data_IF_984424922279
#
_entry.id   IF_984424922279
#
_cell.length_a   1.000
_cell.length_b   1.000
_cell.length_c   1.000
_cell.angle_alpha   90.00
_cell.angle_beta   90.00
_cell.angle_gamma   90.00
#
_symmetry.space_group_name_H-M   'P 1'
#
loop_
_entity.id
_entity.type
_entity.pdbx_description
1 polymer ?
#
# COMPACT_ATOMS: atom_id res chain seq x y z
N UNK A 1 -21.95 -33.21 -36.09
CA UNK A 1 -20.82 -31.66 -35.50
C UNK A 1 -21.31 -31.44 -34.22
N UNK A 2 -22.24 -31.52 -33.24
CA UNK A 2 -22.58 -30.88 -32.07
C UNK A 2 -21.26 -30.79 -31.00
N UNK A 3 -21.03 -32.54 -30.67
CA UNK A 3 -20.31 -32.53 -29.69
C UNK A 3 -18.82 -32.06 -29.49
N UNK A 4 -18.19 -31.68 -30.67
CA UNK A 4 -16.98 -30.95 -31.14
C UNK A 4 -16.71 -29.54 -30.59
N UNK A 5 -18.11 -28.69 -30.30
CA UNK A 5 -18.35 -27.42 -30.38
C UNK A 5 -18.32 -27.27 -29.13
N UNK A 6 -19.06 -28.10 -28.57
CA UNK A 6 -19.35 -27.75 -27.14
C UNK A 6 -18.34 -27.93 -26.03
N UNK A 7 -17.16 -29.32 -26.50
CA UNK A 7 -16.03 -29.59 -26.43
C UNK A 7 -15.16 -28.66 -26.23
N UNK A 8 -14.77 -27.55 -27.81
CA UNK A 8 -14.51 -26.74 -27.52
C UNK A 8 -14.76 -25.48 -26.69
N UNK A 9 -15.74 -25.57 -26.73
CA UNK A 9 -15.63 -23.90 -25.86
C UNK A 9 -15.75 -24.38 -23.96
N UNK A 10 -15.86 -25.49 -23.80
CA UNK A 10 -15.51 -26.22 -22.35
C UNK A 10 -13.82 -26.27 -22.54
N UNK A 11 -12.89 -26.41 -23.17
CA UNK A 11 -11.45 -26.06 -23.58
C UNK A 11 -11.32 -25.00 -23.31
N UNK A 12 -11.84 -24.12 -24.25
CA UNK A 12 -11.63 -22.16 -23.99
C UNK A 12 -12.25 -21.89 -22.64
N UNK A 13 -12.97 -22.34 -22.37
CA UNK A 13 -13.63 -21.93 -20.72
C UNK A 13 -12.67 -22.66 -19.28
N UNK A 14 -11.80 -23.63 -20.02
CA UNK A 14 -10.79 -23.93 -18.62
C UNK A 14 -9.47 -23.19 -18.88
N UNK A 15 -9.02 -22.78 -20.13
CA UNK A 15 -8.17 -22.38 -20.38
C UNK A 15 -7.76 -20.49 -19.94
N UNK A 16 -8.99 -20.13 -20.21
CA UNK A 16 -9.83 -18.50 -19.84
C UNK A 16 -9.87 -18.34 -18.51
N UNK A 17 -9.98 -19.36 -17.60
CA UNK A 17 -10.09 -19.49 -15.53
C UNK A 17 -8.36 -19.87 -15.57
N UNK A 18 -7.98 -20.70 -16.10
CA UNK A 18 -6.53 -20.77 -15.82
C UNK A 18 -5.69 -19.66 -15.68
N UNK A 19 -5.59 -18.79 -16.94
CA UNK A 19 -4.82 -17.44 -16.88
C UNK A 19 -5.64 -16.90 -16.43
N UNK A 20 -7.08 -16.32 -16.20
CA UNK A 20 -7.44 -15.47 -15.48
C UNK A 20 -6.74 -15.83 -13.72
N UNK A 21 -7.10 -17.05 -13.24
CA UNK A 21 -6.11 -17.31 -12.03
C UNK A 21 -4.73 -16.81 -12.24
N UNK A 22 -3.87 -17.20 -13.09
CA UNK A 22 -2.14 -16.77 -12.94
C UNK A 22 -2.26 -15.89 -12.92
N UNK A 23 -3.06 -14.75 -13.69
CA UNK A 23 -2.92 -13.01 -14.02
C UNK A 23 -2.88 -12.60 -12.50
N UNK A 24 -4.53 -13.18 -11.88
CA UNK A 24 -4.75 -12.76 -10.65
C UNK A 24 -3.78 -13.17 -9.21
N UNK A 25 -3.05 -14.42 -9.52
CA UNK A 25 -2.00 -14.42 -8.56
C UNK A 25 -0.34 -13.54 -8.77
N UNK A 26 -0.69 -13.67 -9.53
CA UNK A 26 0.75 -12.26 -9.91
C UNK A 26 0.04 -10.85 -9.89
N UNK A 27 -0.98 -10.56 -9.37
CA UNK A 27 -1.46 -9.47 -8.89
C UNK A 27 -0.88 -9.55 -7.62
N UNK A 28 -0.33 -7.76 -7.58
CA UNK A 28 -0.38 -7.53 -5.56
C UNK A 28 -1.64 -7.66 -5.22
N UNK A 29 -1.40 -7.93 -3.77
CA UNK A 29 -3.16 -7.73 -2.97
C UNK A 29 -3.53 -6.36 -3.58
N UNK A 30 -4.67 -6.50 -3.23
CA UNK A 30 -6.04 -5.53 -3.88
C UNK A 30 -5.53 -4.11 -2.49
N UNK A 31 -5.81 -2.78 -2.98
CA UNK A 31 -5.35 -2.05 -2.61
C UNK A 31 -6.57 -0.60 -2.45
N UNK A 32 -6.73 -0.29 -1.15
CA UNK A 32 -7.82 0.84 -1.06
C UNK A 32 -7.48 2.01 -0.26
N UNK A 33 -7.75 2.90 -0.86
CA UNK A 33 -7.21 4.32 -0.54
C UNK A 33 -8.62 4.64 -0.06
N UNK A 34 -8.37 5.11 0.93
CA UNK A 34 -10.18 6.61 1.51
C UNK A 34 -9.48 8.09 1.78
N UNK A 35 -9.90 8.73 1.25
CA UNK A 35 -8.70 10.05 0.99
C UNK A 35 -10.40 11.06 1.39
N UNK A 36 -10.10 12.03 2.07
CA UNK A 36 -11.05 13.20 2.54
C UNK A 36 -10.54 14.17 2.19
N UNK A 37 -11.65 14.80 1.47
CA UNK A 37 -11.46 16.32 1.15
C UNK A 37 -12.15 17.36 2.10
N UNK A 38 -11.38 17.41 3.34
CA UNK A 38 -12.15 17.75 3.85
C UNK A 38 -11.06 19.13 5.27
N UNK A 39 -11.96 20.29 5.41
CA UNK A 39 -11.37 21.25 6.55
C UNK A 39 -10.87 20.43 7.84
N UNK A 40 -11.79 19.78 8.04
CA UNK A 40 -11.14 18.80 9.63
C UNK A 40 -9.82 17.93 9.56
N UNK A 41 -9.55 17.75 8.48
CA UNK A 41 -8.23 16.44 8.15
C UNK A 41 -8.82 14.92 8.30
N UNK A 42 -8.09 13.85 7.76
CA UNK A 42 -7.74 12.71 8.80
C UNK A 42 -6.84 12.48 9.96
N UNK A 43 -6.96 12.49 11.36
CA UNK A 43 -6.31 12.29 12.60
C UNK A 43 -5.79 11.03 12.20
N UNK A 44 -4.99 10.59 13.35
CA UNK A 44 -4.17 9.25 13.67
C UNK A 44 -5.49 8.27 14.04
N UNK A 45 -6.34 9.10 15.03
CA UNK A 45 -7.11 8.55 16.02
C UNK A 45 -8.17 7.50 15.10
N UNK A 46 -8.36 8.07 13.71
CA UNK A 46 -9.27 8.00 12.86
C UNK A 46 -9.03 6.51 11.86
N UNK A 47 -7.49 6.24 12.03
CA UNK A 47 -7.25 5.38 11.81
C UNK A 47 -7.70 3.68 12.23
N UNK A 48 -7.53 4.28 14.13
CA UNK A 48 -7.52 3.05 14.99
C UNK A 48 -9.36 2.91 14.87
N UNK A 49 -10.26 3.82 14.47
CA UNK A 49 -11.37 3.42 14.17
C UNK A 49 -12.22 2.29 13.15
N UNK A 50 -11.21 3.00 11.67
CA UNK A 50 -11.22 2.25 10.86
C UNK A 50 -10.55 0.95 10.78
N UNK A 51 -9.36 0.76 11.70
CA UNK A 51 -8.74 -0.65 12.22
C UNK A 51 -10.14 -1.27 12.30
N UNK A 52 -10.61 -1.00 13.54
CA UNK A 52 -11.44 -1.77 14.38
C UNK A 52 -12.58 -2.14 13.49
N UNK A 53 -12.90 -1.75 12.69
CA UNK A 53 -14.34 -1.89 11.49
C UNK A 53 -14.50 -2.72 10.94
N UNK A 54 -13.01 -2.56 9.86
CA UNK A 54 -12.33 -2.39 8.68
C UNK A 54 -12.74 -4.29 8.63
N UNK A 55 -12.99 -5.46 8.41
CA UNK A 55 -12.62 -6.14 8.94
C UNK A 55 -12.24 -7.24 7.35
N UNK A 56 -11.20 -8.36 6.94
CA UNK A 56 -10.44 -8.99 5.97
C UNK A 56 -9.48 -7.84 5.54
N UNK A 57 -9.11 -6.81 5.99
CA UNK A 57 -7.90 -6.06 5.64
C UNK A 57 -6.50 -6.87 6.23
N UNK A 58 -5.46 -6.90 5.26
CA UNK A 58 -4.03 -7.40 5.86
C UNK A 58 -3.47 -5.78 6.32
N UNK A 59 -3.47 -4.92 6.32
CA UNK A 59 -2.57 -3.59 6.64
C UNK A 59 -3.30 -2.69 6.50
N UNK A 60 -3.34 -1.42 7.33
CA UNK A 60 -3.67 0.00 7.45
C UNK A 60 -2.72 0.76 7.25
N UNK A 61 -2.33 1.41 6.55
CA UNK A 61 -1.55 2.38 6.83
C UNK A 61 -2.33 3.98 7.06
N UNK A 62 -1.74 4.93 7.51
CA UNK A 62 -1.92 6.36 6.82
C UNK A 62 -0.90 7.15 6.05
N UNK A 63 -1.70 7.96 5.17
CA UNK A 63 -0.26 8.82 4.35
C UNK A 63 -0.66 10.34 4.84
N UNK A 64 0.34 11.03 4.77
CA UNK A 64 0.05 12.95 4.38
C UNK A 64 0.86 13.39 3.64
N UNK A 65 -0.32 14.23 2.94
CA UNK A 65 1.00 14.16 1.57
C UNK A 65 1.24 16.20 1.95
N UNK A 66 2.51 16.81 1.74
CA UNK A 66 3.36 17.87 1.89
C UNK A 66 2.97 18.63 1.08
N UNK A 67 1.92 18.67 -0.13
CA UNK A 67 2.09 19.47 -0.68
C UNK A 67 3.40 19.01 -2.13
N UNK A 68 3.45 20.37 -2.87
CA UNK A 68 4.45 20.21 -4.22
C UNK A 68 4.73 21.67 -3.71
N UNK A 69 6.32 21.77 -3.56
CA UNK A 69 6.89 22.72 -3.34
C UNK A 69 7.68 23.54 -1.91
N UNK A 70 6.08 23.06 -1.10
CA UNK A 70 6.44 23.22 0.70
C UNK A 70 7.70 23.34 2.04
N UNK A 71 8.57 22.80 0.32
CA UNK A 71 10.09 22.85 1.24
C UNK A 71 10.90 22.36 0.47
N UNK A 72 12.11 23.30 0.41
CA UNK A 72 13.22 23.24 -0.28
C UNK A 72 14.32 22.37 0.58
N UNK A 73 14.59 20.79 -0.21
CA UNK A 73 15.76 20.35 0.72
C UNK A 73 16.84 20.67 -0.35
N UNK A 74 17.82 20.80 0.77
CA UNK A 74 19.40 21.32 0.63
C UNK A 74 20.04 20.22 0.95
N UNK A 75 20.88 19.42 0.34
CA UNK A 75 21.95 18.66 0.93
C UNK A 75 22.94 18.95 0.43
N UNK A 76 24.57 19.04 1.15
CA UNK A 76 25.77 19.60 0.65
C UNK A 76 25.71 20.95 -0.03
N UNK A 77 26.04 21.51 -1.58
CA UNK A 77 26.02 22.19 -2.27
C UNK A 77 23.97 22.14 -2.74
N UNK A 78 24.00 21.20 -3.12
CA UNK A 78 22.39 21.32 -4.19
C UNK A 78 21.28 21.47 -3.30
N UNK A 79 20.64 22.19 -3.75
CA UNK A 79 18.94 22.61 -3.63
C UNK A 79 17.99 21.94 -4.46
N UNK A 80 16.83 21.29 -3.77
CA UNK A 80 16.20 20.69 -4.49
C UNK A 80 14.75 21.01 -4.08
N UNK A 81 13.90 20.60 -4.65
CA UNK A 81 12.24 20.91 -4.43
C UNK A 81 11.54 19.53 -4.85
N UNK A 82 11.31 18.34 -3.78
CA UNK A 82 10.96 16.96 -3.59
C UNK A 82 9.45 17.40 -3.33
N UNK A 83 8.86 16.46 -3.80
CA UNK A 83 7.31 16.10 -3.42
C UNK A 83 7.44 15.06 -1.89
N UNK A 84 6.86 15.92 -1.11
CA UNK A 84 7.29 14.77 0.38
C UNK A 84 5.77 14.51 0.91
N UNK A 85 5.72 13.35 1.34
CA UNK A 85 4.70 12.37 2.37
C UNK A 85 4.69 11.84 3.24
N UNK A 86 4.34 12.26 4.43
CA UNK A 86 4.73 11.65 5.91
C UNK A 86 3.74 10.37 5.60
N UNK A 87 4.23 9.01 6.43
CA UNK A 87 3.34 7.84 6.41
C UNK A 87 4.14 7.14 7.31
N UNK A 88 2.74 6.54 7.71
CA UNK A 88 3.11 5.60 8.82
C UNK A 88 3.95 4.04 8.45
N UNK A 89 4.01 3.41 9.79
CA UNK A 89 5.05 2.19 9.69
C UNK A 89 4.55 1.29 8.68
N UNK A 90 3.38 0.99 8.39
CA UNK A 90 2.60 -0.25 7.60
C UNK A 90 2.66 0.08 5.73
N UNK A 91 2.97 1.62 5.63
CA UNK A 91 3.08 1.89 4.52
C UNK A 91 3.41 1.09 3.24
N UNK A 92 4.52 0.92 3.36
CA UNK A 92 4.93 -0.59 2.09
C UNK A 92 4.28 -1.79 2.08
N UNK A 93 3.46 -1.87 3.09
CA UNK A 93 2.65 -3.19 2.83
C UNK A 93 1.18 -2.67 2.14
N UNK A 94 0.54 -1.36 2.20
CA UNK A 94 -0.47 -0.84 1.50
C UNK A 94 -0.22 -0.33 0.39
N UNK A 95 1.13 0.34 -0.13
CA UNK A 95 1.16 0.93 -0.86
C UNK A 95 1.43 0.51 -2.49
N UNK A 96 2.21 -0.54 -2.38
CA UNK A 96 2.76 -1.40 -3.46
C UNK A 96 4.15 -0.71 -3.87
N UNK A 97 4.66 0.39 -3.19
CA UNK A 97 5.86 0.49 -3.31
C UNK A 97 6.69 -0.42 -2.47
N UNK A 98 8.46 -0.35 -3.15
CA UNK A 98 9.27 -1.47 -3.14
C UNK A 98 10.16 -0.66 -2.48
N UNK A 99 10.70 -0.90 -1.51
CA UNK A 99 12.37 -0.22 -0.76
C UNK A 99 13.28 -0.88 -2.01
N UNK A 100 14.20 0.38 -2.85
CA UNK A 100 15.42 -0.56 -4.00
C UNK A 100 16.22 -0.55 -2.70
N UNK A 101 16.64 0.35 -1.80
CA UNK A 101 17.76 0.81 -1.12
C UNK A 101 17.83 1.08 0.44
N UNK A 102 18.55 0.75 1.41
CA UNK A 102 18.30 1.55 2.44
C UNK A 102 17.58 0.62 3.74
N UNK A 103 16.97 0.71 4.39
CA UNK A 103 16.02 0.57 5.31
C UNK A 103 14.54 1.12 5.51
N UNK A 104 13.26 0.92 5.81
CA UNK A 104 12.16 1.59 6.04
C UNK A 104 12.26 2.15 7.39
N UNK A 105 11.44 2.77 7.62
CA UNK A 105 11.23 3.41 9.39
C UNK A 105 11.04 2.03 10.19
N UNK A 106 11.43 2.10 11.34
CA UNK A 106 11.25 1.33 12.17
C UNK A 106 10.84 2.18 13.64
N UNK A 107 9.86 1.26 14.13
CA UNK A 107 9.90 1.87 15.89
C UNK A 107 10.86 1.31 16.58
N UNK A 108 11.83 2.20 17.07
CA UNK A 108 13.01 1.32 18.23
C UNK A 108 11.73 1.93 19.36
N UNK A 109 11.16 0.89 20.24
CA UNK A 109 11.13 1.13 21.45
C UNK A 109 12.26 0.21 22.17
N UNK A 110 12.96 1.86 22.70
CA UNK A 110 14.31 1.39 23.68
C UNK A 110 13.39 1.00 24.78
N UNK A 111 13.32 -0.93 24.93
CA UNK A 111 12.91 -1.25 25.81
C UNK A 111 14.40 -1.68 26.61
N UNK A 112 14.29 -0.76 27.99
CA UNK A 112 14.43 -1.23 29.50
C UNK A 112 16.31 -1.90 29.58
N UNK A 113 17.19 -1.04 29.46
CA UNK A 113 18.48 -1.34 30.44
C UNK A 113 17.91 -0.60 31.70
N UNK A 114 17.52 -1.53 32.16
CA UNK A 114 17.34 -1.77 34.15
C UNK A 114 18.01 -3.35 33.88
N UNK A 115 18.85 -3.22 33.48
CA UNK A 115 19.99 -4.26 34.83
C UNK A 115 21.68 -4.61 34.29
N UNK A 116 21.94 -3.50 35.60
CA UNK A 116 22.70 -3.38 36.53
C UNK A 116 23.15 -2.34 37.76
#
# INVERSE_FOLDING_TARGET
>A
MGVAAVSATLQVGNISRAVITDQLAKREAPQLQIYVWSSLGLKLEDMNFVRQRLKGVQAISASNWFGFNEGKVIFQDEEAEPSMTAVSQDHLLTSGVKLMAGRFFLLTILLTIDLL
#
